data_IF_030516925414
#
_entry.id   IF_030516925414
#
_cell.length_a   1.000
_cell.length_b   1.000
_cell.length_c   1.000
_cell.angle_alpha   90.00
_cell.angle_beta   90.00
_cell.angle_gamma   90.00
#
_symmetry.space_group_name_H-M   'P 1'
#
loop_
_entity.id
_entity.type
_entity.pdbx_description
1 polymer ?
#
# COMPACT_ATOMS: atom_id res chain seq x y z
N UNK A 1 4.82 -6.00 14.46
CA UNK A 1 5.35 -7.20 13.68
C UNK A 1 6.52 -6.16 13.08
N UNK A 2 7.37 -6.92 12.73
CA UNK A 2 8.52 -6.11 12.02
C UNK A 2 9.31 -7.03 10.41
N UNK A 3 8.86 -6.29 9.78
CA UNK A 3 9.46 -6.12 8.17
C UNK A 3 11.06 -6.76 8.10
N UNK A 4 11.36 -7.76 7.84
CA UNK A 4 12.89 -8.16 7.97
C UNK A 4 13.40 -8.39 6.82
N UNK A 5 12.53 -8.63 6.02
CA UNK A 5 12.95 -8.73 4.19
C UNK A 5 11.72 -8.09 3.35
N UNK A 6 12.22 -7.96 2.04
CA UNK A 6 11.59 -7.23 1.04
C UNK A 6 9.89 -8.45 0.61
N UNK A 7 9.03 -8.47 0.96
CA UNK A 7 7.75 -8.74 0.71
C UNK A 7 6.58 -8.49 -0.84
N UNK A 8 5.33 -9.55 -1.18
CA UNK A 8 5.52 -8.62 -2.33
C UNK A 8 3.91 -9.07 -2.01
N UNK A 9 2.46 -9.32 -2.35
CA UNK A 9 1.02 -9.95 -2.34
C UNK A 9 0.73 -9.19 -3.44
N UNK A 10 -0.46 -10.06 -3.88
CA UNK A 10 -1.47 -9.06 -5.18
C UNK A 10 -0.55 -9.35 -6.34
N UNK A 11 -1.15 -8.43 -7.28
CA UNK A 11 -0.65 -8.23 -8.84
C UNK A 11 -1.08 -7.09 -9.18
N UNK A 12 -0.57 -6.76 -10.32
CA UNK A 12 -0.60 -5.62 -11.13
C UNK A 12 -2.75 -5.73 -11.99
N UNK A 13 -3.07 -6.78 -11.74
CA UNK A 13 -4.03 -7.22 -12.82
C UNK A 13 -5.41 -6.13 -12.45
N UNK A 14 -6.20 -5.87 -13.26
CA UNK A 14 -7.47 -5.09 -13.42
C UNK A 14 -8.16 -5.65 -12.14
N UNK A 15 -8.56 -4.78 -10.96
CA UNK A 15 -9.16 -5.33 -10.13
C UNK A 15 -8.55 -6.19 -8.87
N UNK A 16 -7.01 -5.75 -9.09
CA UNK A 16 -6.25 -6.48 -7.77
C UNK A 16 -5.46 -5.35 -7.69
N UNK A 17 -4.61 -5.06 -6.62
CA UNK A 17 -3.45 -4.48 -6.34
C UNK A 17 -2.02 -5.23 -5.72
N UNK A 18 -0.98 -4.78 -6.30
CA UNK A 18 0.40 -5.15 -6.13
C UNK A 18 0.56 -4.28 -4.83
N UNK A 19 0.80 -4.94 -3.55
CA UNK A 19 1.62 -4.42 -2.66
C UNK A 19 3.36 -4.97 -2.10
N UNK A 20 3.72 -4.03 -2.18
CA UNK A 20 5.47 -4.44 -1.78
C UNK A 20 5.97 -3.96 -0.62
N UNK A 21 6.31 -4.55 0.71
CA UNK A 21 7.13 -4.08 1.77
C UNK A 21 8.56 -4.18 1.87
N UNK A 22 8.73 -3.47 2.41
CA UNK A 22 10.66 -3.14 2.49
C UNK A 22 11.26 -3.06 4.32
N UNK A 23 12.16 -3.43 4.80
CA UNK A 23 12.71 -2.93 5.91
C UNK A 23 12.68 -1.48 5.66
N UNK A 24 12.13 -0.72 7.03
CA UNK A 24 12.43 0.84 7.19
C UNK A 24 12.52 1.63 8.35
N UNK A 25 13.20 2.55 8.60
CA UNK A 25 13.18 2.79 10.57
C UNK A 25 11.64 3.79 10.64
N UNK A 26 11.01 4.33 9.40
CA UNK A 26 9.68 5.09 9.43
C UNK A 26 8.69 4.99 8.57
N UNK A 27 7.70 4.46 8.89
CA UNK A 27 6.38 4.15 8.44
C UNK A 27 6.12 5.23 6.49
N UNK A 28 6.36 5.09 5.67
CA UNK A 28 6.83 5.63 4.60
C UNK A 28 5.51 4.80 3.76
N UNK A 29 3.87 5.55 3.06
CA UNK A 29 3.28 4.80 1.97
C UNK A 29 2.81 5.67 1.25
N UNK A 30 3.13 4.59 -0.13
CA UNK A 30 2.93 5.02 -1.62
C UNK A 30 1.99 4.96 -2.64
N UNK A 31 0.89 5.55 -2.53
CA UNK A 31 0.10 4.93 -3.26
C UNK A 31 -0.03 5.40 -4.94
N UNK A 32 0.33 4.31 -5.85
CA UNK A 32 0.19 4.59 -7.19
C UNK A 32 -0.94 4.16 -7.95
N UNK A 33 -2.09 5.02 -8.39
CA UNK A 33 -3.07 4.07 -9.08
C UNK A 33 -3.50 5.21 -10.54
N UNK A 34 -4.27 4.77 -11.23
CA UNK A 34 -4.88 4.88 -12.43
C UNK A 34 -6.21 6.21 -11.95
N UNK A 35 -6.72 5.45 -10.86
CA UNK A 35 -7.99 6.04 -10.21
C UNK A 35 -7.38 6.83 -9.21
N UNK A 36 -6.79 7.09 -8.59
CA UNK A 36 -5.80 8.07 -7.52
C UNK A 36 -6.99 9.33 -7.07
N UNK A 37 -7.04 9.90 -8.21
CA UNK A 37 -7.85 11.39 -8.63
C UNK A 37 -9.10 11.38 -7.93
N UNK A 38 -9.58 10.28 -8.38
CA UNK A 38 -11.07 10.20 -7.87
C UNK A 38 -11.03 9.06 -6.28
N UNK A 39 -10.06 8.26 -5.70
CA UNK A 39 -10.33 7.26 -4.92
C UNK A 39 -8.91 7.41 -4.13
N UNK A 40 -7.86 8.38 -4.63
CA UNK A 40 -6.46 8.41 -3.53
C UNK A 40 -6.53 8.88 -2.15
N UNK A 41 -7.65 9.62 -1.65
CA UNK A 41 -7.86 9.86 -0.09
C UNK A 41 -8.41 8.76 0.61
N UNK A 42 -9.76 7.86 0.06
CA UNK A 42 -10.25 6.88 0.17
C UNK A 42 -9.26 5.77 0.97
N UNK A 43 -8.44 5.04 -0.32
CA UNK A 43 -7.59 4.59 -0.43
C UNK A 43 -6.42 5.11 1.13
N UNK A 44 -5.77 6.30 1.29
CA UNK A 44 -5.02 6.25 2.09
C UNK A 44 -5.82 5.99 3.39
N UNK A 45 -7.12 6.33 3.69
CA UNK A 45 -7.82 6.64 4.85
C UNK A 45 -8.01 5.15 5.30
N UNK A 46 -8.46 4.23 4.40
CA UNK A 46 -8.30 2.34 4.53
C UNK A 46 -6.97 2.13 4.80
N UNK A 47 -6.19 2.47 4.74
CA UNK A 47 -4.49 1.41 5.03
C UNK A 47 -4.63 2.16 6.31
N UNK A 48 -4.43 3.42 6.81
CA UNK A 48 -4.47 3.78 7.39
C UNK A 48 -5.67 3.72 8.92
N UNK A 49 -6.53 3.30 8.56
CA UNK A 49 -7.36 2.87 9.52
C UNK A 49 -7.27 1.58 10.02
N UNK A 50 -6.29 0.51 9.01
CA UNK A 50 -6.36 -0.50 9.23
C UNK A 50 -4.95 -0.48 9.99
N UNK A 51 -3.76 0.50 10.53
CA UNK A 51 -2.64 0.45 10.79
C UNK A 51 -2.29 1.53 11.88
N UNK A 52 -3.56 1.43 12.46
CA UNK A 52 -3.85 2.00 13.96
C UNK A 52 -3.84 0.99 14.68
#
# INVERSE_FOLDING_TARGET
MKILKKAQAGTLESGDVLVTVRPSDTLIIEIESPVARQFGDAMERSIREILE
#
